data_IF_675906138809
#
_entry.id   IF_675906138809
#
_cell.length_a   1.000
_cell.length_b   1.000
_cell.length_c   1.000
_cell.angle_alpha   90.00
_cell.angle_beta   90.00
_cell.angle_gamma   90.00
#
_symmetry.space_group_name_H-M   'P 1'
#
loop_
_entity.id
_entity.type
_entity.pdbx_description
1 polymer ?
#
# COMPACT_ATOMS: atom_id res chain seq x y z
N UNK A 1 37.17 41.91 41.00
CA UNK A 1 36.19 42.67 40.23
C UNK A 1 36.76 42.18 38.88
N UNK A 2 37.79 41.37 38.05
CA UNK A 2 38.14 41.00 36.97
C UNK A 2 37.40 39.47 36.97
N UNK A 3 37.45 38.77 38.17
CA UNK A 3 37.01 37.65 38.15
C UNK A 3 35.42 37.35 38.10
N UNK A 4 34.67 38.48 38.73
CA UNK A 4 33.58 38.26 38.29
C UNK A 4 33.09 39.16 36.97
N UNK A 5 33.70 39.62 36.44
CA UNK A 5 33.44 39.87 34.94
C UNK A 5 33.38 39.22 34.04
N UNK A 6 34.67 38.11 34.09
CA UNK A 6 35.10 37.05 33.64
C UNK A 6 33.73 35.61 33.35
N UNK A 7 33.08 35.43 34.82
CA UNK A 7 31.81 34.99 35.51
C UNK A 7 30.80 35.34 34.69
N UNK A 8 30.88 36.82 34.37
CA UNK A 8 29.01 37.28 34.25
C UNK A 8 29.49 37.02 32.36
N UNK A 9 30.24 37.16 32.41
CA UNK A 9 30.74 37.30 30.12
C UNK A 9 30.98 35.99 29.94
N UNK A 10 31.48 34.89 30.71
CA UNK A 10 31.39 33.60 30.58
C UNK A 10 29.97 33.31 30.39
N UNK A 11 29.14 33.61 31.38
CA UNK A 11 27.23 32.90 31.35
C UNK A 11 27.15 33.23 30.43
N UNK A 12 27.14 34.64 29.67
CA UNK A 12 26.36 35.47 28.73
C UNK A 12 26.48 34.87 27.33
N UNK A 13 27.85 34.72 27.49
CA UNK A 13 28.80 33.63 26.02
C UNK A 13 28.27 32.41 26.01
N UNK A 14 27.78 32.20 27.04
CA UNK A 14 27.25 30.18 27.03
C UNK A 14 25.73 30.53 26.96
N UNK A 15 25.28 31.14 27.07
CA UNK A 15 23.26 31.70 26.96
C UNK A 15 23.46 32.07 25.47
N UNK A 16 24.12 32.93 25.04
CA UNK A 16 24.07 32.90 23.59
C UNK A 16 24.88 32.04 22.59
N UNK A 17 25.49 30.97 22.84
CA UNK A 17 25.90 29.57 22.24
C UNK A 17 25.33 28.97 22.01
N UNK A 18 24.41 28.64 23.44
CA UNK A 18 23.32 27.47 23.19
C UNK A 18 22.28 28.32 22.43
N UNK A 19 21.67 29.74 22.68
CA UNK A 19 20.38 29.83 21.64
C UNK A 19 20.76 30.23 20.26
N UNK A 20 22.54 30.19 20.05
CA UNK A 20 22.45 30.15 18.34
C UNK A 20 22.53 29.10 18.03
N UNK A 21 23.18 27.59 18.85
CA UNK A 21 23.04 26.07 18.80
C UNK A 21 21.27 26.13 18.29
N UNK A 22 20.23 26.16 19.25
CA UNK A 22 18.97 26.20 19.35
C UNK A 22 18.18 26.87 18.00
N UNK A 23 18.79 28.12 17.61
CA UNK A 23 18.07 28.76 16.44
C UNK A 23 18.46 28.03 15.18
N UNK A 24 20.08 27.63 15.22
CA UNK A 24 20.57 26.37 14.08
C UNK A 24 19.80 25.50 13.56
N UNK A 25 19.47 24.92 14.98
CA UNK A 25 19.07 23.37 14.74
C UNK A 25 16.90 23.52 14.15
N UNK A 26 16.49 24.56 14.47
CA UNK A 26 15.20 25.10 13.70
C UNK A 26 15.40 25.66 12.68
N UNK A 27 16.26 26.32 12.32
CA UNK A 27 16.22 26.80 10.80
C UNK A 27 16.67 25.35 9.65
N UNK A 28 17.71 24.65 10.29
CA UNK A 28 18.30 23.40 9.55
C UNK A 28 16.58 22.32 9.53
N UNK A 29 16.00 22.11 10.27
CA UNK A 29 14.81 21.67 10.06
C UNK A 29 13.22 21.85 9.16
N UNK A 30 13.20 23.64 9.57
CA UNK A 30 12.59 24.08 8.68
C UNK A 30 12.93 24.46 7.19
N UNK A 31 14.23 24.25 7.22
CA UNK A 31 14.99 23.94 5.59
C UNK A 31 14.96 22.39 5.26
N UNK A 32 14.88 21.33 6.23
CA UNK A 32 14.69 20.31 5.72
C UNK A 32 13.15 19.92 5.36
N UNK A 33 12.52 20.55 6.14
CA UNK A 33 11.00 20.37 5.82
C UNK A 33 10.65 21.27 4.83
N UNK A 34 11.03 22.39 3.90
CA UNK A 34 10.66 23.00 2.96
C UNK A 34 11.05 22.58 1.83
N UNK A 35 12.65 21.77 1.81
CA UNK A 35 13.07 20.67 0.59
C UNK A 35 12.22 19.48 0.13
N UNK A 36 11.50 18.79 1.72
CA UNK A 36 10.84 17.24 1.21
C UNK A 36 9.43 17.66 0.79
N UNK A 37 8.73 19.49 1.47
CA UNK A 37 7.44 20.22 0.50
C UNK A 37 7.22 20.32 -0.55
N UNK A 38 8.61 20.53 -0.95
CA UNK A 38 8.53 21.17 -2.62
C UNK A 38 9.15 19.80 -3.40
N UNK A 39 9.96 18.79 -2.98
CA UNK A 39 9.96 17.94 -3.88
C UNK A 39 8.53 16.73 -3.38
N UNK A 40 7.53 17.19 -2.84
CA UNK A 40 6.62 16.04 -3.21
C UNK A 40 5.51 17.10 -3.70
N UNK A 41 5.63 17.98 -3.54
CA UNK A 41 4.77 19.25 -4.86
C UNK A 41 4.85 19.07 -6.47
N UNK A 42 6.24 18.57 -6.05
CA UNK A 42 6.77 18.17 -7.76
C UNK A 42 6.74 16.92 -8.40
N UNK A 43 5.92 16.23 -7.21
CA UNK A 43 5.04 14.53 -7.50
C UNK A 43 4.20 14.31 -7.30
N UNK A 44 3.80 14.47 -9.05
CA UNK A 44 2.08 13.90 -8.91
C UNK A 44 2.08 12.58 -9.41
N UNK A 45 1.58 11.48 -8.36
CA UNK A 45 0.95 10.57 -8.86
C UNK A 45 -0.44 10.17 -8.68
N UNK A 46 -1.34 9.26 -9.40
CA UNK A 46 -2.44 9.33 -9.07
C UNK A 46 -2.78 7.93 -8.38
N UNK A 47 -3.05 7.53 -7.18
CA UNK A 47 -3.79 6.66 -6.42
C UNK A 47 -4.40 5.87 -6.95
N UNK A 48 -3.92 4.34 -7.15
CA UNK A 48 -4.85 2.74 -7.52
C UNK A 48 -5.57 3.03 -6.22
N UNK A 49 -7.22 1.97 -6.89
CA UNK A 49 -7.51 1.49 -5.30
C UNK A 49 -6.97 -0.50 -5.60
N UNK A 50 -6.68 -0.86 -4.99
CA UNK A 50 -6.92 -2.60 -4.59
C UNK A 50 -7.84 -3.12 -4.85
N UNK A 51 -7.79 -3.99 -5.31
CA UNK A 51 -8.58 -5.23 -6.15
C UNK A 51 -7.83 -6.20 -6.19
N UNK A 52 -8.86 -7.30 -5.08
CA UNK A 52 -7.93 -8.29 -5.32
C UNK A 52 -8.74 -9.11 -6.02
N UNK A 53 -9.66 -8.71 -6.73
CA UNK A 53 -10.34 -9.61 -8.02
C UNK A 53 -10.56 -8.86 -8.95
N UNK A 54 -10.14 -8.93 -10.56
CA UNK A 54 -10.04 -8.46 -11.68
C UNK A 54 -11.37 -8.61 -12.44
N UNK A 55 -12.38 -8.19 -12.71
CA UNK A 55 -13.51 -8.10 -13.64
C UNK A 55 -13.30 -8.13 -15.12
N UNK A 56 -13.65 -9.12 -15.70
CA UNK A 56 -13.62 -9.15 -17.50
C UNK A 56 -14.83 -9.29 -18.21
N UNK A 57 -15.48 -8.35 -18.86
CA UNK A 57 -16.86 -8.17 -19.35
C UNK A 57 -16.84 -9.60 -20.42
N UNK A 58 -18.32 -10.24 -20.39
CA UNK A 58 -19.01 -11.28 -20.94
C UNK A 58 -19.46 -10.55 -22.25
N UNK A 59 -19.48 -10.77 -23.47
CA UNK A 59 -20.93 -10.65 -24.59
C UNK A 59 -22.22 -11.16 -24.33
N UNK A 60 -22.49 -12.12 -23.59
CA UNK A 60 -23.53 -12.63 -23.39
C UNK A 60 -23.80 -13.31 -21.96
N UNK A 61 -24.74 -13.53 -21.46
CA UNK A 61 -24.77 -14.64 -20.21
C UNK A 61 -24.07 -16.30 -20.86
N UNK A 62 -25.10 -16.33 -21.91
CA UNK A 62 -24.68 -18.19 -22.41
C UNK A 62 -23.02 -18.26 -22.78
N UNK A 63 -22.07 -17.49 -22.86
CA UNK A 63 -20.97 -17.47 -21.97
C UNK A 63 -20.60 -18.20 -20.45
N UNK A 64 -20.98 -17.49 -19.62
CA UNK A 64 -21.28 -18.14 -18.21
C UNK A 64 -20.77 -19.59 -18.48
N UNK A 65 -21.88 -19.93 -18.98
CA UNK A 65 -22.20 -21.38 -19.03
C UNK A 65 -21.31 -22.17 -19.63
N UNK A 66 -20.71 -21.53 -20.51
CA UNK A 66 -19.50 -22.10 -21.68
C UNK A 66 -17.88 -22.16 -20.59
N UNK A 67 -18.15 -20.96 -20.02
CA UNK A 67 -17.18 -21.09 -19.05
C UNK A 67 -16.69 -22.07 -17.91
N UNK A 68 -17.78 -22.26 -17.31
CA UNK A 68 -18.05 -23.72 -16.36
C UNK A 68 -17.80 -24.83 -17.01
N UNK A 69 -18.83 -25.13 -18.07
CA UNK A 69 -18.67 -26.05 -18.98
C UNK A 69 -19.28 -27.28 -18.77
N UNK A 70 -19.59 -28.47 -19.31
CA UNK A 70 -20.24 -29.58 -18.53
C UNK A 70 -19.30 -30.25 -17.73
N UNK A 71 -19.95 -30.09 -16.20
CA UNK A 71 -20.12 -30.63 -14.46
C UNK A 71 -18.57 -29.77 -14.48
N UNK A 72 -18.54 -28.88 -15.06
CA UNK A 72 -17.43 -27.78 -14.36
C UNK A 72 -16.10 -27.76 -15.11
N UNK A 73 -15.97 -28.61 -16.22
CA UNK A 73 -14.55 -29.15 -16.57
C UNK A 73 -13.75 -27.62 -17.06
N UNK A 74 -14.40 -26.83 -17.36
CA UNK A 74 -13.22 -25.78 -18.13
C UNK A 74 -13.00 -24.77 -16.89
N UNK A 75 -13.96 -24.61 -16.23
CA UNK A 75 -13.72 -23.92 -14.70
C UNK A 75 -12.62 -23.94 -13.93
N UNK A 76 -12.76 -25.64 -13.98
CA UNK A 76 -11.69 -26.55 -13.13
C UNK A 76 -10.26 -26.44 -14.16
N UNK A 77 -10.39 -26.83 -15.48
CA UNK A 77 -8.94 -26.72 -16.15
C UNK A 77 -8.48 -25.70 -15.85
N UNK A 78 -9.12 -24.34 -15.79
CA UNK A 78 -8.60 -22.48 -15.49
C UNK A 78 -8.08 -22.79 -14.55
N UNK A 79 -8.85 -22.96 -13.64
CA UNK A 79 -7.88 -22.63 -12.10
C UNK A 79 -7.02 -23.54 -11.78
N UNK A 80 -6.66 -24.69 -12.53
CA UNK A 80 -5.98 -25.66 -12.30
C UNK A 80 -4.27 -24.83 -12.89
N UNK A 81 -4.90 -24.30 -14.24
CA UNK A 81 -3.23 -23.87 -15.06
C UNK A 81 -2.90 -22.83 -14.35
N UNK A 82 -3.90 -21.61 -13.65
CA UNK A 82 -3.51 -20.76 -13.60
C UNK A 82 -3.44 -20.27 -11.61
N UNK A 83 -3.56 -21.27 -11.12
CA UNK A 83 -3.58 -20.74 -9.87
C UNK A 83 -4.80 -19.62 -9.05
N UNK A 84 -5.46 -19.21 -10.33
CA UNK A 84 -6.85 -18.52 -9.65
C UNK A 84 -7.98 -18.58 -10.07
N UNK A 85 -8.40 -18.52 -8.93
CA UNK A 85 -10.30 -19.00 -8.89
C UNK A 85 -10.50 -17.51 -10.25
N UNK A 86 -11.78 -18.40 -10.59
CA UNK A 86 -12.91 -17.98 -11.54
C UNK A 86 -14.33 -18.09 -10.44
N UNK A 87 -14.20 -16.41 -10.50
CA UNK A 87 -15.86 -16.38 -9.89
C UNK A 87 -16.77 -15.85 -11.03
N UNK A 88 -18.11 -16.80 -11.29
CA UNK A 88 -18.66 -16.43 -12.16
C UNK A 88 -20.38 -16.63 -11.09
N UNK A 89 -20.75 -15.17 -10.84
CA UNK A 89 -21.73 -15.43 -10.23
C UNK A 89 -23.45 -14.73 -10.99
N UNK A 90 -23.90 -14.09 -10.79
CA UNK A 90 -25.26 -13.91 -10.81
C UNK A 90 -25.35 -12.34 -11.69
N UNK A 91 -24.17 -11.69 -11.36
CA UNK A 91 -24.06 -10.36 -12.08
C UNK A 91 -23.97 -10.51 -13.68
N UNK A 92 -24.91 -10.01 -14.20
CA UNK A 92 -24.85 -9.71 -15.29
C UNK A 92 -23.60 -9.61 -16.44
N UNK A 93 -23.56 -10.14 -17.89
CA UNK A 93 -22.16 -9.86 -18.13
C UNK A 93 -20.65 -9.45 -17.52
N UNK A 94 -20.45 -10.19 -16.53
CA UNK A 94 -19.41 -10.31 -15.90
C UNK A 94 -18.54 -11.37 -15.55
N UNK A 95 -17.70 -11.53 -15.13
CA UNK A 95 -16.51 -12.49 -14.55
C UNK A 95 -15.57 -12.32 -13.95
N UNK A 96 -14.96 -12.75 -13.03
CA UNK A 96 -13.99 -12.06 -11.44
C UNK A 96 -12.67 -13.13 -11.80
N UNK A 97 -11.78 -12.77 -12.05
CA UNK A 97 -10.56 -13.32 -12.13
C UNK A 97 -10.10 -13.29 -10.04
N UNK A 98 -9.79 -14.09 -9.35
CA UNK A 98 -9.02 -13.85 -8.10
C UNK A 98 -7.83 -14.47 -7.98
N UNK A 99 -7.11 -13.42 -7.28
CA UNK A 99 -5.78 -14.07 -7.00
C UNK A 99 -4.49 -13.68 -5.85
N UNK A 100 -4.16 -14.30 -4.83
CA UNK A 100 -3.16 -13.36 -4.06
C UNK A 100 -1.95 -13.31 -4.96
N UNK A 101 -1.48 -13.91 -6.05
CA UNK A 101 -0.46 -13.37 -6.58
C UNK A 101 -0.82 -12.43 -7.64
N UNK A 102 -0.40 -11.24 -7.67
CA UNK A 102 -0.75 -10.13 -8.46
C UNK A 102 -0.48 -10.64 -10.12
N UNK A 103 0.77 -11.14 -10.45
CA UNK A 103 1.25 -11.58 -11.96
C UNK A 103 0.29 -12.75 -12.57
N UNK A 104 0.40 -14.41 -11.63
CA UNK A 104 -1.00 -14.73 -11.93
C UNK A 104 -2.07 -14.52 -12.03
N UNK A 105 -2.83 -13.60 -11.58
CA UNK A 105 -4.13 -12.37 -11.52
C UNK A 105 -4.25 -11.57 -12.79
N UNK A 106 -3.18 -11.26 -13.13
CA UNK A 106 -3.23 -10.26 -14.45
C UNK A 106 -3.08 -11.58 -15.71
N UNK A 107 -2.11 -12.65 -15.76
CA UNK A 107 -2.04 -13.51 -16.59
C UNK A 107 -3.39 -14.46 -16.65
N UNK A 108 -4.39 -14.49 -15.91
CA UNK A 108 -5.47 -15.51 -15.71
C UNK A 108 -6.86 -14.16 -16.13
N UNK A 109 -6.88 -12.77 -15.66
CA UNK A 109 -7.78 -12.28 -16.81
C UNK A 109 -7.59 -12.32 -18.38
N UNK A 110 -5.96 -11.42 -18.59
CA UNK A 110 -5.13 -11.69 -20.03
C UNK A 110 -6.09 -13.01 -20.57
N UNK A 111 -6.05 -13.96 -19.92
CA UNK A 111 -6.26 -15.66 -20.61
C UNK A 111 -7.88 -15.37 -21.08
N UNK A 112 -8.60 -15.10 -19.52
CA UNK A 112 -10.10 -15.31 -19.66
C UNK A 112 -11.02 -14.07 -20.63
N UNK A 113 -9.92 -13.23 -20.85
CA UNK A 113 -10.48 -12.04 -22.22
C UNK A 113 -10.35 -12.71 -23.84
N UNK A 114 -8.89 -13.05 -23.67
CA UNK A 114 -8.69 -14.14 -24.92
C UNK A 114 -9.97 -15.00 -25.22
N UNK A 115 -9.84 -16.19 -24.32
CA UNK A 115 -10.99 -17.08 -24.26
C UNK A 115 -12.26 -16.48 -24.83
N UNK A 116 -12.76 -15.54 -24.09
CA UNK A 116 -13.73 -15.07 -24.16
C UNK A 116 -14.12 -14.26 -25.56
N UNK A 117 -13.08 -13.93 -26.02
CA UNK A 117 -13.05 -12.85 -27.55
C UNK A 117 -12.78 -14.34 -28.52
N UNK A 118 -12.25 -15.24 -28.45
CA UNK A 118 -12.51 -16.42 -29.56
C UNK A 118 -13.49 -17.01 -29.52
N UNK A 119 -14.74 -16.94 -28.01
CA UNK A 119 -15.55 -17.68 -28.10
C UNK A 119 -15.49 -19.17 -27.65
N UNK A 120 -14.79 -19.96 -28.25
CA UNK A 120 -14.43 -21.10 -28.40
C UNK A 120 -13.60 -21.69 -27.18
N UNK A 121 -14.13 -22.40 -25.99
CA UNK A 121 -14.00 -22.97 -24.78
C UNK A 121 -13.71 -24.24 -24.72
N UNK A 122 -11.97 -25.16 -24.58
CA UNK A 122 -12.06 -26.26 -24.68
C UNK A 122 -10.63 -26.59 -23.70
N UNK A 123 -10.22 -27.12 -23.08
CA UNK A 123 -9.03 -27.21 -22.02
C UNK A 123 -8.12 -26.89 -22.64
N UNK A 124 -7.69 -27.61 -23.95
CA UNK A 124 -6.27 -27.52 -24.88
C UNK A 124 -6.51 -25.65 -25.28
N UNK A 125 -7.47 -25.26 -25.39
CA UNK A 125 -7.55 -23.74 -26.14
C UNK A 125 -7.38 -23.24 -24.47
N UNK A 126 -8.22 -23.42 -23.63
CA UNK A 126 -7.37 -23.01 -21.89
C UNK A 126 -5.68 -23.11 -21.96
N UNK A 127 -5.46 -24.18 -22.13
CA UNK A 127 -3.90 -23.95 -21.74
C UNK A 127 -2.90 -22.85 -22.78
N UNK A 128 -3.27 -23.31 -23.82
CA UNK A 128 -2.77 -22.40 -25.20
C UNK A 128 -2.57 -20.80 -24.51
N UNK A 129 -4.11 -20.46 -24.11
CA UNK A 129 -4.25 -19.04 -23.84
C UNK A 129 -3.69 -18.22 -22.91
N UNK A 130 -3.27 -19.29 -21.42
CA UNK A 130 -2.63 -18.71 -20.13
C UNK A 130 -1.09 -19.22 -20.40
N UNK A 131 -0.73 -20.14 -21.56
CA UNK A 131 0.94 -19.53 -21.85
C UNK A 131 0.77 -18.42 -22.84
N UNK A 132 0.10 -18.06 -23.83
CA UNK A 132 0.31 -16.75 -24.64
C UNK A 132 -0.33 -15.81 -23.71
N UNK A 133 -0.90 -15.45 -22.72
CA UNK A 133 -0.62 -14.43 -21.55
C UNK A 133 0.41 -14.38 -20.54
N UNK A 134 1.07 -15.67 -20.14
CA UNK A 134 1.91 -15.38 -19.95
C UNK A 134 3.34 -15.13 -20.21
N UNK A 135 3.30 -14.90 -21.88
CA UNK A 135 4.71 -14.61 -22.60
C UNK A 135 4.26 -13.16 -22.70
N UNK A 136 2.65 -12.89 -22.69
CA UNK A 136 2.45 -11.18 -23.07
C UNK A 136 2.94 -10.39 -21.36
N UNK A 137 2.62 -11.27 -20.36
CA UNK A 137 2.68 -10.37 -19.04
C UNK A 137 4.32 -10.31 -19.06
N UNK A 138 5.06 -11.21 -19.54
CA UNK A 138 6.73 -11.29 -19.16
C UNK A 138 7.16 -10.03 -20.09
N UNK A 139 6.77 -9.62 -21.15
CA UNK A 139 7.20 -9.14 -22.59
C UNK A 139 6.46 -7.22 -21.40
N UNK A 140 5.75 -7.20 -21.22
CA UNK A 140 5.16 -6.50 -20.61
C UNK A 140 5.97 -5.60 -19.44
N UNK A 141 6.11 -6.97 -19.08
CA UNK A 141 6.73 -6.49 -17.62
C UNK A 141 8.34 -5.75 -17.76
N UNK A 142 9.24 -6.40 -18.97
CA UNK A 142 10.40 -6.18 -19.44
C UNK A 142 10.53 -4.67 -19.83
N UNK A 143 9.19 -4.34 -20.45
CA UNK A 143 8.87 -3.07 -21.15
C UNK A 143 9.30 -1.90 -20.09
N UNK A 144 8.44 -2.40 -19.31
CA UNK A 144 7.83 -1.26 -17.64
C UNK A 144 9.03 -0.98 -16.93
N UNK A 145 9.88 -2.30 -16.65
CA UNK A 145 11.03 -2.03 -16.14
C UNK A 145 12.18 -1.50 -16.85
N UNK A 146 11.97 -1.25 -17.67
CA UNK A 146 13.15 -0.51 -18.75
C UNK A 146 12.77 0.96 -19.41
N UNK A 147 11.80 1.08 -19.28
CA UNK A 147 10.93 2.36 -19.13
C UNK A 147 11.07 3.50 -18.12
N UNK A 148 10.92 2.64 -16.94
CA UNK A 148 11.16 3.50 -15.63
C UNK A 148 12.63 4.06 -15.40
N UNK A 149 13.64 2.64 -15.69
CA UNK A 149 15.29 3.04 -15.87
C UNK A 149 15.41 4.00 -16.94
N UNK A 150 15.03 4.01 -17.98
CA UNK A 150 15.58 5.48 -18.89
C UNK A 150 14.66 6.08 -18.68
N UNK A 151 13.64 6.46 -18.35
CA UNK A 151 12.72 7.38 -17.96
C UNK A 151 13.30 8.53 -16.83
N UNK A 152 14.03 7.77 -15.56
CA UNK A 152 14.94 8.06 -14.13
C UNK A 152 16.39 8.60 -15.16
N UNK A 153 16.39 8.35 -16.08
CA UNK A 153 18.26 8.98 -16.93
C UNK A 153 19.05 8.16 -16.09
N UNK A 154 18.68 6.56 -15.63
CA UNK A 154 19.79 5.63 -15.37
C UNK A 154 20.15 4.70 -16.15
N UNK A 155 21.67 4.38 -15.67
CA UNK A 155 22.25 3.16 -16.95
C UNK A 155 21.62 2.33 -16.90
N UNK A 156 21.34 1.41 -18.25
CA UNK A 156 21.21 0.07 -18.23
C UNK A 156 21.34 -0.70 -17.18
N UNK A 157 20.01 -1.65 -16.88
CA UNK A 157 20.26 -2.64 -15.44
C UNK A 157 20.54 -3.96 -16.57
N UNK A 158 20.72 -4.97 -15.58
CA UNK A 158 20.29 -6.31 -16.03
C UNK A 158 19.07 -6.72 -16.46
N UNK A 159 18.92 -7.68 -17.80
CA UNK A 159 17.39 -7.72 -17.82
C UNK A 159 16.28 -8.37 -17.12
N UNK A 160 17.11 -9.15 -15.93
CA UNK A 160 16.21 -9.93 -15.14
C UNK A 160 15.99 -8.69 -14.23
N UNK A 161 16.52 -7.62 -13.89
CA UNK A 161 16.51 -6.58 -13.13
C UNK A 161 15.53 -5.72 -13.42
N UNK A 162 15.51 -5.33 -15.19
CA UNK A 162 14.21 -5.06 -15.46
C UNK A 162 12.62 -5.39 -15.39
N UNK A 163 13.22 -6.79 -15.76
CA UNK A 163 11.78 -7.90 -15.68
C UNK A 163 11.42 -7.90 -14.23
N UNK A 164 11.78 -8.06 -13.07
CA UNK A 164 11.67 -7.80 -11.85
C UNK A 164 10.90 -6.29 -11.11
N UNK A 165 11.66 -5.27 -11.92
CA UNK A 165 11.03 -3.95 -11.61
C UNK A 165 9.74 -3.76 -12.36
N UNK A 166 9.49 -4.33 -13.46
CA UNK A 166 8.01 -4.44 -14.37
C UNK A 166 6.66 -5.05 -13.95
N UNK A 167 7.45 -6.08 -13.03
CA UNK A 167 6.60 -7.15 -12.17
C UNK A 167 5.60 -6.48 -11.25
N UNK A 168 6.83 -5.49 -10.36
CA UNK A 168 6.08 -4.57 -9.05
C UNK A 168 4.75 -3.79 -10.34
N UNK A 169 4.77 -3.15 -11.22
CA UNK A 169 3.27 -2.67 -11.93
C UNK A 169 2.19 -4.00 -11.29
N UNK A 170 2.35 -4.83 -11.39
CA UNK A 170 1.19 -5.68 -10.93
C UNK A 170 0.72 -5.85 -9.45
N UNK A 171 2.06 -5.28 -8.55
CA UNK A 171 1.63 -5.18 -7.33
C UNK A 171 1.29 -4.04 -6.65
N UNK A 172 0.40 -4.36 -5.68
CA UNK A 172 -0.39 -3.17 -4.39
C UNK A 172 0.78 -3.21 -3.76
N UNK A 173 0.91 -1.89 -3.13
CA UNK A 173 1.76 -1.48 -1.45
C UNK A 173 0.67 -0.58 -1.37
N UNK A 174 0.22 -0.77 -0.08
CA UNK A 174 -0.33 0.12 0.89
C UNK A 174 -1.09 1.16 -0.03
N UNK A 175 -2.03 0.63 -0.83
CA UNK A 175 -3.05 1.42 -1.98
C UNK A 175 -1.74 1.89 -3.19
N UNK A 176 -0.62 2.10 -3.41
CA UNK A 176 0.16 2.56 -4.53
C UNK A 176 0.51 1.31 -5.22
N UNK A 177 0.80 1.97 -6.74
CA UNK A 177 1.15 0.93 -7.57
C UNK A 177 2.43 0.90 -7.14
N UNK A 178 3.48 -0.73 -6.74
CA UNK A 178 4.53 -0.86 -6.34
C UNK A 178 5.73 0.12 -6.96
N UNK A 179 5.48 -0.49 -8.91
CA UNK A 179 6.87 0.45 -9.58
C UNK A 179 6.63 2.27 -9.33
N UNK A 180 5.45 2.42 -9.67
CA UNK A 180 4.89 3.72 -9.80
C UNK A 180 5.69 4.83 -8.10
N UNK A 181 5.56 3.88 -6.84
CA UNK A 181 6.11 4.67 -5.70
C UNK A 181 7.40 4.25 -5.80
N UNK A 182 7.97 3.24 -6.22
CA UNK A 182 9.55 2.99 -6.63
C UNK A 182 10.01 4.15 -7.52
N UNK A 183 9.57 4.41 -8.37
CA UNK A 183 9.73 5.82 -9.18
C UNK A 183 10.08 7.07 -8.38
N UNK A 184 8.59 7.10 -7.77
CA UNK A 184 8.89 8.13 -7.29
C UNK A 184 9.64 8.51 -5.59
N UNK A 185 9.93 7.59 -5.19
CA UNK A 185 11.42 7.34 -3.83
C UNK A 185 12.66 7.44 -4.70
N UNK A 186 13.09 6.89 -5.81
CA UNK A 186 14.11 6.99 -6.98
C UNK A 186 14.21 8.52 -7.07
N UNK A 187 13.25 9.10 -7.53
CA UNK A 187 13.16 10.46 -7.69
C UNK A 187 13.14 11.92 -6.64
N UNK A 188 12.54 11.32 -5.23
CA UNK A 188 12.81 11.94 -3.79
C UNK A 188 14.73 11.57 -3.03
N UNK A 189 14.96 10.60 -3.31
CA UNK A 189 16.18 10.28 -3.06
C UNK A 189 17.93 10.73 -4.03
N UNK A 190 17.29 10.99 -5.22
CA UNK A 190 18.22 11.92 -6.01
C UNK A 190 17.85 13.13 -5.64
N UNK A 191 16.70 13.76 -5.44
CA UNK A 191 16.63 15.37 -5.06
C UNK A 191 17.49 15.45 -3.51
N UNK A 192 17.43 14.63 -2.68
CA UNK A 192 17.73 15.07 -1.58
C UNK A 192 19.08 15.02 -1.17
N UNK A 193 19.58 13.64 -2.68
CA UNK A 193 20.88 13.32 -2.41
C UNK A 193 22.24 14.73 -2.71
N UNK A 194 21.31 15.60 -4.16
CA UNK A 194 21.97 16.28 -4.47
C UNK A 194 21.71 17.64 -3.74
N UNK A 195 20.55 18.14 -3.00
CA UNK A 195 20.28 18.73 -1.49
C UNK A 195 21.97 18.70 -0.47
N UNK A 196 22.10 17.49 -0.52
CA UNK A 196 23.17 17.18 0.67
C UNK A 196 24.75 16.89 0.03
N UNK A 197 24.59 17.31 -0.96
CA UNK A 197 25.90 17.20 -1.58
C UNK A 197 26.42 16.00 -2.20
N UNK A 198 25.40 14.59 -2.15
CA UNK A 198 26.62 14.11 -2.33
C UNK A 198 26.23 13.16 -4.07
N UNK A 199 26.35 12.15 -4.40
CA UNK A 199 25.72 11.69 -5.82
C UNK A 199 24.50 10.94 -5.90
N UNK A 200 23.65 12.21 -6.94
CA UNK A 200 22.52 11.25 -7.27
C UNK A 200 22.41 9.75 -7.81
N UNK A 201 23.14 9.55 -8.14
CA UNK A 201 22.78 8.35 -9.56
C UNK A 201 22.52 7.23 -8.53
N UNK A 202 23.87 7.37 -7.53
CA UNK A 202 24.02 5.80 -6.70
C UNK A 202 21.84 6.15 -5.78
N UNK A 203 21.77 7.48 -5.14
CA UNK A 203 20.68 7.29 -4.69
C UNK A 203 19.67 7.06 -5.13
N UNK A 204 19.31 7.88 -6.46
CA UNK A 204 18.17 7.11 -7.24
C UNK A 204 17.56 6.03 -7.41
N UNK A 205 19.16 4.93 -7.85
CA UNK A 205 19.02 3.50 -8.19
C UNK A 205 18.49 3.03 -6.78
N UNK A 206 19.36 2.96 -5.70
CA UNK A 206 18.84 2.47 -4.78
C UNK A 206 17.31 2.52 -4.33
N UNK A 207 17.17 4.08 -4.66
CA UNK A 207 15.28 4.66 -4.43
C UNK A 207 14.64 3.42 -5.44
N UNK A 208 14.93 3.39 -6.83
CA UNK A 208 14.13 2.56 -7.63
C UNK A 208 14.19 0.93 -7.41
N UNK A 209 15.21 0.21 -6.46
CA UNK A 209 15.63 -0.73 -6.09
C UNK A 209 15.40 -1.58 -4.68
N UNK A 210 15.02 -0.56 -3.91
CA UNK A 210 14.59 -0.73 -2.81
C UNK A 210 13.33 -2.07 -2.22
N UNK A 211 12.40 -2.14 -3.11
CA UNK A 211 11.42 -3.17 -2.92
C UNK A 211 11.66 -4.02 -4.31
N UNK A 212 12.27 -4.42 -4.92
CA UNK A 212 12.90 -5.46 -5.65
C UNK A 212 11.86 -6.86 -5.88
N UNK A 213 13.05 -6.91 -3.93
CA UNK A 213 12.22 -8.21 -3.63
C UNK A 213 10.96 -8.29 -3.37
N UNK A 214 10.07 -7.40 -3.41
CA UNK A 214 8.48 -7.63 -3.15
C UNK A 214 8.13 -8.37 -4.39
N UNK A 215 8.94 -8.42 -5.89
CA UNK A 215 8.78 -9.20 -7.28
C UNK A 215 9.35 -10.46 -7.44
N UNK A 216 10.24 -10.69 -6.74
CA UNK A 216 10.79 -12.47 -5.93
C UNK A 216 9.65 -13.70 -5.27
N UNK A 217 9.73 -14.33 -5.76
CA UNK A 217 9.05 -15.23 -5.00
C UNK A 217 10.20 -15.82 -4.46
N UNK A 218 9.63 -15.26 -3.16
CA UNK A 218 10.82 -15.81 -1.49
C UNK A 218 9.75 -16.63 -0.65
N UNK A 219 10.10 -17.35 -0.13
CA UNK A 219 9.78 -18.32 1.10
C UNK A 219 8.84 -17.68 2.18
N UNK A 220 8.26 -18.25 2.55
CA UNK A 220 7.28 -17.29 3.97
C UNK A 220 7.61 -16.89 4.87
N UNK A 221 8.10 -15.84 4.92
CA UNK A 221 8.64 -14.75 6.09
C UNK A 221 10.03 -14.76 5.87
N UNK A 222 10.78 -14.43 4.41
CA UNK A 222 12.12 -13.75 4.34
C UNK A 222 11.63 -11.98 3.82
N UNK A 223 12.59 -11.59 4.34
CA UNK A 223 12.30 -9.97 4.18
C UNK A 223 12.61 -9.48 2.94
N UNK A 224 11.75 -8.87 2.01
CA UNK A 224 11.83 -8.60 0.13
C UNK A 224 13.13 -7.08 0.33
N UNK A 225 13.70 -6.77 1.88
CA UNK A 225 14.83 -5.73 1.51
C UNK A 225 16.22 -6.94 1.54
N UNK A 226 16.30 -8.64 1.87
CA UNK A 226 17.13 -8.81 2.13
C UNK A 226 17.46 -9.90 1.00
N UNK A 227 15.89 -10.31 0.46
CA UNK A 227 16.18 -10.63 -0.62
C UNK A 227 16.44 -10.47 -2.03
N UNK A 228 16.08 -9.09 -2.10
CA UNK A 228 16.31 -7.93 -3.31
C UNK A 228 17.80 -7.76 -3.14
N UNK A 229 18.10 -7.20 -2.02
CA UNK A 229 20.28 -7.01 -1.64
C UNK A 229 20.24 -8.17 -2.13
N UNK A 230 20.34 -9.62 -1.91
CA UNK A 230 20.91 -10.58 -2.21
C UNK A 230 21.14 -10.92 -3.13
N UNK A 231 20.37 -10.61 -4.55
CA UNK A 231 19.61 -10.89 -5.77
C UNK A 231 20.61 -9.55 -6.91
N UNK A 232 20.48 -8.68 -6.11
CA UNK A 232 21.38 -7.20 -6.30
C UNK A 232 22.79 -7.56 -6.35
N UNK A 233 23.27 -7.86 -5.47
CA UNK A 233 24.77 -8.13 -5.21
C UNK A 233 25.24 -9.42 -5.98
N UNK A 234 24.45 -10.28 -6.31
CA UNK A 234 24.50 -11.55 -7.24
C UNK A 234 25.00 -11.33 -8.49
N UNK A 235 24.14 -10.08 -9.14
CA UNK A 235 24.05 -9.51 -10.33
C UNK A 235 25.22 -8.41 -10.84
N UNK A 236 26.26 -7.95 -9.28
CA UNK A 236 27.17 -6.97 -9.72
C UNK A 236 26.94 -5.59 -9.20
N UNK A 237 25.85 -5.40 -9.02
CA UNK A 237 24.94 -3.85 -8.38
C UNK A 237 25.96 -3.20 -7.50
N UNK A 238 26.44 -2.04 -7.43
CA UNK A 238 27.03 -0.74 -6.80
C UNK A 238 26.37 -1.34 -4.95
N UNK A 239 27.74 -2.11 -4.40
CA UNK A 239 27.72 -2.02 -2.98
C UNK A 239 26.74 -1.39 -2.18
N UNK A 240 27.04 -0.14 -2.04
CA UNK A 240 26.38 1.50 -1.64
C UNK A 240 24.63 1.03 -1.76
N UNK A 241 24.09 0.49 -3.13
CA UNK A 241 22.96 0.73 -3.62
C UNK A 241 22.61 -0.55 -2.90
N UNK A 242 23.46 -1.82 -2.81
CA UNK A 242 22.91 -2.99 -2.04
C UNK A 242 22.79 -2.82 -0.19
N UNK A 243 23.56 -2.12 0.21
CA UNK A 243 23.44 -1.84 1.20
C UNK A 243 22.32 -0.68 1.41
N UNK A 244 21.92 0.20 1.03
CA UNK A 244 20.96 0.76 1.19
C UNK A 244 19.78 0.33 0.60
N UNK A 245 19.59 -0.40 -0.22
CA UNK A 245 18.44 -1.92 -0.47
C UNK A 245 17.98 -2.80 1.27
N UNK A 246 18.89 -3.07 1.18
CA UNK A 246 19.22 -4.61 2.38
C UNK A 246 18.96 -3.40 3.77
N UNK A 247 19.44 -2.40 3.94
CA UNK A 247 19.18 -1.25 5.28
C UNK A 247 17.95 -0.66 5.20
N UNK A 248 17.01 0.00 4.28
CA UNK A 248 16.03 0.08 4.41
C UNK A 248 14.76 0.11 6.03
N UNK A 249 14.65 -1.35 5.79
CA UNK A 249 13.85 -1.21 6.89
C UNK A 249 14.65 -1.68 8.21
N UNK A 250 15.87 -1.20 8.22
CA UNK A 250 16.98 -1.51 9.31
C UNK A 250 17.23 -3.30 9.87
N UNK A 251 17.46 -3.82 8.97
CA UNK A 251 17.34 -5.09 8.95
C UNK A 251 18.94 -5.31 9.40
N UNK A 252 19.32 -4.81 8.41
CA UNK A 252 21.02 -4.77 8.73
C UNK A 252 21.67 -3.25 8.95
N UNK A 253 23.14 -2.87 9.22
CA UNK A 253 23.19 -1.62 9.58
C UNK A 253 23.37 -0.78 8.04
N UNK A 254 23.58 0.71 8.41
CA UNK A 254 23.53 1.30 7.02
C UNK A 254 25.02 1.82 7.00
N UNK A 255 25.65 1.53 5.86
CA UNK A 255 27.04 1.64 5.80
C UNK A 255 27.70 3.04 4.72
N UNK A 256 26.57 3.58 4.53
CA UNK A 256 26.52 5.04 3.64
C UNK A 256 24.83 5.78 3.90
N UNK A 257 25.27 7.18 3.74
CA UNK A 257 24.04 7.87 3.57
C UNK A 257 23.13 7.43 2.63
N UNK A 258 22.85 6.96 1.49
CA UNK A 258 22.09 6.34 0.50
C UNK A 258 21.38 5.29 1.20
N UNK A 259 21.54 4.84 2.45
CA UNK A 259 20.30 3.96 2.90
C UNK A 259 19.48 5.29 3.97
N UNK A 260 19.70 5.75 4.66
CA UNK A 260 19.07 6.82 5.07
C UNK A 260 18.14 7.58 4.20
N UNK A 261 18.51 7.82 3.40
CA UNK A 261 17.69 8.63 1.89
C UNK A 261 16.76 7.71 1.45
N UNK A 262 17.15 6.63 1.50
CA UNK A 262 15.86 5.94 0.96
C UNK A 262 14.66 5.80 1.75
N UNK A 263 15.55 5.70 3.11
CA UNK A 263 13.71 5.00 4.47
C UNK A 263 13.56 6.34 4.31
N UNK A 264 13.60 7.58 4.18
CA UNK A 264 13.56 9.27 4.45
C UNK A 264 12.20 9.15 3.41
N UNK A 265 13.09 9.10 1.86
CA UNK A 265 12.15 8.56 0.66
C UNK A 265 10.77 8.18 0.44
N UNK A 266 11.27 6.76 1.39
CA UNK A 266 10.20 5.59 1.29
C UNK A 266 9.16 6.17 2.43
N UNK A 267 9.16 6.88 3.25
CA UNK A 267 8.34 7.11 4.47
C UNK A 267 7.46 8.55 3.95
N UNK A 268 8.26 8.99 3.44
CA UNK A 268 7.41 10.40 2.55
C UNK A 268 6.65 10.26 1.51
N UNK A 269 6.60 9.25 0.58
CA UNK A 269 5.57 8.82 -0.20
C UNK A 269 4.76 7.66 0.37
N UNK A 270 5.25 7.28 1.21
CA UNK A 270 3.82 6.25 1.92
C UNK A 270 3.10 7.26 2.86
N UNK A 271 3.71 8.41 3.25
CA UNK A 271 2.79 9.02 3.66
C UNK A 271 1.86 10.29 3.65
N UNK A 272 1.91 10.62 1.81
CA UNK A 272 1.29 11.00 1.27
C UNK A 272 -0.92 11.01 1.55
N UNK A 273 -1.13 11.83 1.39
CA UNK A 273 -3.26 12.08 2.27
C UNK A 273 -3.35 10.64 0.36
N UNK A 274 -3.86 9.69 0.93
CA UNK A 274 -4.29 8.67 -0.06
C UNK A 274 -3.48 7.45 -0.20
N UNK A 275 -2.55 7.00 -0.18
CA UNK A 275 -1.20 6.13 -0.17
C UNK A 275 -1.18 5.42 0.49
N UNK A 276 -1.69 5.51 2.17
CA UNK A 276 -2.30 5.10 2.77
C UNK A 276 -3.54 4.56 2.73
N UNK A 277 -4.39 3.99 2.42
CA UNK A 277 -5.49 3.03 2.98
C UNK A 277 -4.93 1.91 3.45
N UNK A 278 -5.57 1.75 4.74
CA UNK A 278 -5.60 0.72 5.59
C UNK A 278 -5.02 -0.78 5.11
N UNK A 279 -4.54 -1.64 5.36
CA UNK A 279 -3.96 -3.12 5.23
C UNK A 279 -5.73 -3.59 5.26
N UNK A 280 -5.81 -4.67 5.03
CA UNK A 280 -7.04 -5.62 5.56
C UNK A 280 -6.95 -5.76 6.97
N UNK A 281 -5.34 -6.10 7.32
CA UNK A 281 -5.18 -5.89 8.98
C UNK A 281 -5.52 -4.83 9.83
N UNK A 282 -4.99 -3.67 9.34
CA UNK A 282 -5.40 -2.29 10.10
C UNK A 282 -7.17 -2.00 9.70
N UNK A 283 -7.42 -2.24 8.49
CA UNK A 283 -9.04 -2.20 8.68
C UNK A 283 -9.57 -2.97 9.58
N UNK A 284 -9.00 -4.59 10.26
CA UNK A 284 -9.93 -5.30 10.62
C UNK A 284 -9.60 -4.54 12.19
N UNK A 285 -8.34 -4.43 12.16
CA UNK A 285 -7.93 -3.65 13.70
C UNK A 285 -8.66 -2.47 14.15
N UNK A 286 -8.71 -1.77 12.88
CA UNK A 286 -9.36 -0.38 13.52
C UNK A 286 -11.16 -0.58 13.35
N UNK A 287 -11.55 -1.61 12.57
CA UNK A 287 -13.34 -2.46 12.69
C UNK A 287 -13.21 -2.32 14.35
N UNK A 288 -12.60 -3.18 15.01
CA UNK A 288 -12.62 -3.83 15.97
C UNK A 288 -12.15 -2.79 16.83
N UNK A 289 -11.54 -2.46 17.31
CA UNK A 289 -11.56 -0.89 17.89
C UNK A 289 -12.68 0.17 18.20
N UNK A 290 -13.32 0.76 16.84
CA UNK A 290 -14.56 1.09 16.80
C UNK A 290 -15.91 0.25 17.25
N UNK A 291 -15.87 -1.10 17.71
CA UNK A 291 -16.63 -1.63 17.99
C UNK A 291 -16.05 -1.49 19.69
N UNK A 292 -15.20 -2.12 19.80
CA UNK A 292 -14.70 -2.04 21.51
C UNK A 292 -15.16 -0.50 22.37
N UNK A 293 -14.63 0.20 21.68
CA UNK A 293 -14.78 1.65 21.61
C UNK A 293 -16.12 1.96 22.63
N UNK A 294 -17.50 1.53 21.29
CA UNK A 294 -18.56 2.17 21.88
C UNK A 294 -19.29 1.03 22.66
N UNK A 295 -18.99 -0.45 22.54
CA UNK A 295 -18.80 -1.64 23.92
C UNK A 295 -19.06 -1.38 25.22
N UNK A 296 -17.64 -0.68 25.35
CA UNK A 296 -17.24 -0.37 26.42
C UNK A 296 -18.23 1.11 27.56
N UNK A 297 -19.47 1.60 26.81
CA UNK A 297 -20.63 2.43 27.33
C UNK A 297 -21.36 1.65 27.85
N UNK A 298 -22.00 2.09 28.97
CA UNK A 298 -23.35 1.26 29.49
C UNK A 298 -24.50 1.73 29.18
N UNK A 299 -25.55 0.80 28.85
CA UNK A 299 -26.07 0.93 28.20
C UNK A 299 -26.20 0.05 26.33
N UNK A 300 -24.96 0.42 26.15
CA UNK A 300 -24.42 -0.20 24.66
C UNK A 300 -24.80 -1.80 24.84
N UNK A 301 -25.25 -2.41 24.35
CA UNK A 301 -26.17 -3.65 23.84
C UNK A 301 -25.18 -4.69 22.30
N UNK A 302 -25.19 -3.80 21.56
CA UNK A 302 -24.21 -4.47 20.46
C UNK A 302 -23.71 -3.11 19.25
N UNK A 303 -22.33 -3.02 18.95
CA UNK A 303 -22.24 -2.17 18.19
C UNK A 303 -21.54 -2.68 16.86
N UNK A 304 -21.56 -2.43 15.58
CA UNK A 304 -21.17 -2.88 14.16
C UNK A 304 -20.51 -1.35 13.63
N UNK A 305 -19.32 -1.53 12.74
CA UNK A 305 -18.90 -0.69 11.82
C UNK A 305 -19.20 -1.54 10.28
N UNK A 306 -19.76 -0.40 9.81
CA UNK A 306 -19.86 -0.50 8.36
C UNK A 306 -19.17 0.27 7.76
N UNK A 307 -19.10 0.61 5.84
CA UNK A 307 -18.78 0.85 4.88
C UNK A 307 -17.04 1.29 5.47
N UNK A 308 -16.65 -0.05 5.80
CA UNK A 308 -14.88 0.22 6.14
C UNK A 308 -14.56 1.38 7.29
N UNK A 309 -14.96 1.38 8.35
CA UNK A 309 -15.11 2.50 9.80
C UNK A 309 -16.11 3.54 9.11
N UNK A 310 -16.41 3.78 8.08
CA UNK A 310 -17.15 5.08 8.06
C UNK A 310 -18.34 5.65 8.60
N UNK A 311 -19.43 4.58 8.90
CA UNK A 311 -20.13 4.10 9.39
C UNK A 311 -20.50 3.38 10.76
N UNK A 312 -20.34 3.76 12.31
CA UNK A 312 -20.50 3.21 13.86
C UNK A 312 -22.11 2.96 13.68
N UNK A 313 -22.60 1.84 13.70
CA UNK A 313 -23.97 1.51 14.33
C UNK A 313 -24.13 1.06 16.02
N UNK A 314 -25.16 1.83 16.61
CA UNK A 314 -24.83 1.06 17.98
C UNK A 314 -26.33 0.64 18.53
N UNK A 315 -26.79 -0.13 19.04
CA UNK A 315 -27.80 -0.67 19.66
C UNK A 315 -27.68 -0.91 21.09
N UNK A 316 -28.15 0.17 21.69
CA UNK A 316 -28.39 0.30 22.70
C UNK A 316 -29.88 -0.27 23.88
N UNK A 317 -29.68 -0.73 25.01
CA UNK A 317 -30.93 -1.36 25.68
C UNK A 317 -31.85 -0.26 25.76
N UNK A 318 -33.25 -0.30 25.70
CA UNK A 318 -34.18 0.85 25.50
C UNK A 318 -34.45 0.68 26.94
N UNK A 319 -34.49 -0.38 27.93
CA UNK A 319 -34.57 -0.09 29.53
C UNK A 319 -33.47 0.97 29.83
N UNK A 320 -32.56 1.36 29.84
CA UNK A 320 -31.19 1.75 30.20
C UNK A 320 -31.15 3.05 29.64
N UNK A 321 -31.32 3.36 28.03
CA UNK A 321 -31.18 4.42 27.48
C UNK A 321 -32.63 5.17 27.38
N UNK A 322 -33.29 6.20 27.72
CA UNK A 322 -33.80 7.00 26.89
C UNK A 322 -33.45 7.69 25.65
N UNK A 323 -34.52 8.50 24.74
CA UNK A 323 -34.30 9.16 23.83
C UNK A 323 -33.68 10.19 24.30
N UNK A 324 -33.42 10.99 25.07
CA UNK A 324 -32.75 11.91 25.30
C UNK A 324 -31.12 11.79 26.41
N UNK A 325 -30.99 10.64 26.52
CA UNK A 325 -30.06 9.85 26.93
C UNK A 325 -29.28 9.39 25.61
N UNK A 326 -29.83 8.64 24.53
CA UNK A 326 -29.43 8.03 23.89
C UNK A 326 -28.72 9.31 22.36
N UNK A 327 -29.31 10.32 22.96
CA UNK A 327 -28.34 11.76 22.18
C UNK A 327 -27.30 12.28 22.60
N UNK A 328 -27.27 12.06 23.90
CA UNK A 328 -25.82 12.33 24.87
C UNK A 328 -25.09 11.19 24.65
N UNK A 329 -25.28 10.08 24.80
CA UNK A 329 -24.56 8.87 24.53
C UNK A 329 -24.03 9.34 23.06
N UNK A 330 -24.66 9.17 22.12
CA UNK A 330 -24.34 9.44 20.41
C UNK A 330 -23.50 10.71 20.59
N UNK A 331 -23.02 11.88 21.31
CA UNK A 331 -22.30 12.81 21.37
C UNK A 331 -20.94 12.62 22.19
N UNK A 332 -21.04 11.34 23.35
CA UNK A 332 -19.94 10.83 23.95
C UNK A 332 -19.00 9.97 23.41
N UNK A 333 -20.00 9.16 22.53
CA UNK A 333 -19.07 7.73 21.64
C UNK A 333 -18.52 8.98 20.71
N UNK A 334 -19.02 10.05 19.96
CA UNK A 334 -18.29 10.91 19.09
C UNK A 334 -16.95 11.17 19.67
N UNK A 335 -17.24 12.00 20.63
CA UNK A 335 -15.61 12.45 21.49
C UNK A 335 -14.55 11.32 21.56
N UNK A 336 -14.97 10.46 22.10
CA UNK A 336 -14.37 8.78 22.32
C UNK A 336 -13.76 8.45 20.98
N UNK A 337 -14.37 8.73 20.24
CA UNK A 337 -14.08 8.11 18.42
C UNK A 337 -12.87 8.90 18.25
N UNK A 338 -13.06 10.23 18.33
CA UNK A 338 -12.22 11.68 18.00
C UNK A 338 -10.65 11.28 18.65
N UNK A 339 -11.29 11.58 20.24
CA UNK A 339 -9.73 11.00 20.91
C UNK A 339 -8.92 9.64 20.97
N UNK A 340 -9.49 8.29 20.64
CA UNK A 340 -9.03 7.32 20.23
C UNK A 340 -8.63 6.71 18.98
N UNK A 341 -8.96 7.82 18.12
CA UNK A 341 -8.96 7.36 16.58
C UNK A 341 -8.11 8.56 15.99
N UNK A 342 -6.95 8.10 15.43
CA UNK A 342 -5.98 9.51 14.58
C UNK A 342 -6.51 9.32 12.92
N UNK A 343 -8.04 9.61 12.73
CA UNK A 343 -8.97 9.26 11.45
C UNK A 343 -8.50 10.53 10.48
N UNK A 344 -8.70 9.70 9.26
CA UNK A 344 -8.59 11.44 8.26
C UNK A 344 -10.08 10.68 7.74
N UNK A 345 -11.22 11.79 7.63
CA UNK A 345 -12.15 11.67 7.71
C UNK A 345 -13.33 11.85 8.33
N UNK A 346 -14.67 11.51 8.17
CA UNK A 346 -15.47 11.73 9.02
C UNK A 346 -16.13 10.21 9.49
N UNK A 347 -16.40 9.87 10.55
CA UNK A 347 -17.13 8.75 10.88
C UNK A 347 -18.28 8.97 11.53
N UNK A 348 -19.51 8.23 10.73
CA UNK A 348 -21.26 8.62 11.08
C UNK A 348 -21.42 7.57 12.39
N UNK A 349 -21.55 7.98 13.33
CA UNK A 349 -22.58 7.57 14.76
C UNK A 349 -23.78 7.58 14.63
N UNK A 350 -24.48 5.80 14.45
CA UNK A 350 -25.49 5.99 14.35
C UNK A 350 -26.29 5.44 15.45
N UNK A 351 -26.96 5.52 16.34
CA UNK A 351 -27.53 5.02 17.65
C UNK A 351 -29.05 4.64 17.34
N UNK A 352 -28.89 3.38 17.96
CA UNK A 352 -30.24 2.62 17.37
C UNK A 352 -30.86 1.88 18.75
N UNK A 353 -31.95 2.58 18.93
CA UNK A 353 -33.05 2.18 19.91
C UNK A 353 -33.98 1.78 19.83
N UNK A 354 -34.30 0.14 19.79
CA UNK A 354 -35.41 -0.41 19.18
C UNK A 354 -36.25 -1.40 20.72
N UNK A 355 -37.28 -1.28 20.34
CA UNK A 355 -38.41 -2.38 21.03
C UNK A 355 -39.29 -3.17 20.16
N UNK A 356 -39.39 -4.44 20.23
CA UNK A 356 -40.23 -5.06 19.74
C UNK A 356 -40.86 -6.05 20.58
N UNK A 357 -42.54 -6.11 20.39
CA UNK A 357 -43.41 -6.68 20.68
C UNK A 357 -43.54 -7.73 20.15
N UNK A 358 -44.01 -9.09 20.66
CA UNK A 358 -44.32 -10.01 19.63
C UNK A 358 -45.87 -10.64 20.60
N UNK A 359 -46.54 -11.07 19.72
CA UNK A 359 -47.72 -11.81 20.34
C UNK A 359 -47.68 -13.01 19.20
N UNK A 360 -48.08 -14.38 19.72
CA UNK A 360 -49.08 -15.34 18.83
C UNK A 360 -50.03 -15.31 18.61
N UNK A 361 -50.93 -15.19 17.49
CA UNK A 361 -51.80 -15.43 17.23
C UNK A 361 -51.73 -17.49 16.72
N UNK A 362 -53.09 -17.92 17.45
CA UNK A 362 -52.91 -19.12 17.19
C UNK A 362 -54.67 -19.74 16.16
#
# INVERSE_FOLDING_TARGET
>A
LLDHLREEYGEEAQHLRRSLLDQVEQDIDDDARRTLLSAMQRLTTSTTQDATALSVSLPNEDMKGRLIGREGRNIRTFEQITGATLLIDETPGLAMVSCFDPVRREIARIALERIVKDGRISPALIEDSVRLAGDEVVKHARRLGRDAVRDLGLPPMDAAVEELLGRLHFRLSANQNTLSHSIEVAQLCAMLAAEIGIDPIPAKRAGLLHDLGKAIEAEAGSSHALAGAALLRRLGEDARVVNAVAAHHREVPAESLYAPLVMIADAASGSRPGARSSTLESYAQRVRLLEEVALAFDGVREAYAFQSGRELRVIVDPGKVDDFGATELARRLRLKVEETLSYQGTVKIVLIREQRFTEEAR
#
